data_IF_132169252184
#
_entry.id   IF_132169252184
#
_cell.length_a   1.000
_cell.length_b   1.000
_cell.length_c   1.000
_cell.angle_alpha   90.00
_cell.angle_beta   90.00
_cell.angle_gamma   90.00
#
_symmetry.space_group_name_H-M   'P 1'
#
loop_
_entity.id
_entity.type
_entity.pdbx_description
1 polymer ?
#
# COMPACT_ATOMS: atom_id res chain seq x y z
N UNK A 1 8.96 -13.09 -19.64
CA UNK A 1 8.50 -14.19 -18.05
C UNK A 1 9.38 -13.02 -16.66
N UNK A 2 8.77 -11.81 -16.67
CA UNK A 2 9.44 -10.93 -15.71
C UNK A 2 8.42 -10.91 -14.60
N UNK A 3 8.28 -12.59 -14.01
CA UNK A 3 7.37 -11.93 -13.14
C UNK A 3 8.18 -11.02 -11.48
N UNK A 4 7.33 -10.21 -11.22
CA UNK A 4 8.20 -9.51 -9.75
C UNK A 4 7.97 -10.11 -8.63
N UNK A 5 9.21 -10.57 -7.87
CA UNK A 5 9.47 -11.28 -7.00
C UNK A 5 9.23 -10.57 -5.73
N UNK A 6 7.91 -10.83 -4.86
CA UNK A 6 7.88 -9.66 -4.06
C UNK A 6 8.10 -9.91 -2.77
N UNK A 7 8.45 -10.95 -2.46
CA UNK A 7 8.81 -12.06 -2.11
C UNK A 7 10.50 -11.45 -1.30
N UNK A 8 11.39 -11.57 -2.73
CA UNK A 8 12.90 -11.07 -2.59
C UNK A 8 12.55 -9.63 -2.25
N UNK A 9 11.62 -8.75 -2.66
CA UNK A 9 12.01 -7.27 -2.29
C UNK A 9 11.78 -7.05 -1.09
N UNK A 10 11.21 -7.84 -0.56
CA UNK A 10 10.14 -8.17 1.53
C UNK A 10 11.56 -8.52 1.77
N UNK A 11 12.02 -9.39 1.39
CA UNK A 11 13.53 -9.83 2.33
C UNK A 11 14.49 -8.71 2.31
N UNK A 12 14.59 -8.17 1.16
CA UNK A 12 15.64 -6.99 0.87
C UNK A 12 15.27 -5.84 1.89
N UNK A 13 13.73 -5.47 1.81
CA UNK A 13 13.50 -4.28 2.88
C UNK A 13 13.53 -4.51 4.20
N UNK A 14 13.09 -5.90 4.60
CA UNK A 14 13.61 -6.09 5.99
C UNK A 14 15.00 -6.18 6.43
N UNK A 15 16.03 -6.64 5.49
CA UNK A 15 17.28 -6.14 5.68
C UNK A 15 18.15 -5.08 5.87
N UNK A 16 17.19 -3.86 5.11
CA UNK A 16 17.31 -2.59 5.28
C UNK A 16 17.36 -1.99 6.55
N UNK A 17 18.38 -1.41 6.84
CA UNK A 17 18.30 -0.13 7.98
C UNK A 17 17.95 1.18 7.33
N UNK A 18 17.57 1.28 6.08
CA UNK A 18 17.11 3.09 5.26
C UNK A 18 15.52 2.88 5.51
N UNK A 19 14.96 3.67 5.71
CA UNK A 19 13.19 4.39 5.94
C UNK A 19 13.04 4.04 4.81
N UNK A 20 12.27 3.20 4.04
CA UNK A 20 11.68 3.39 2.99
C UNK A 20 9.88 3.00 3.05
N UNK A 21 9.11 3.91 1.95
CA UNK A 21 7.79 3.69 2.15
C UNK A 21 7.61 3.60 0.55
N UNK A 22 6.20 1.93 0.71
CA UNK A 22 5.83 2.38 -0.60
C UNK A 22 4.36 1.94 -0.71
N UNK A 23 4.21 2.19 -1.81
CA UNK A 23 2.53 2.01 -2.14
C UNK A 23 2.16 0.86 -2.65
N UNK A 24 1.17 0.29 -2.45
CA UNK A 24 0.27 -0.64 -2.92
C UNK A 24 -0.89 -0.64 -3.02
N UNK A 25 -1.43 -1.63 -3.15
CA UNK A 25 -2.85 -2.07 -3.80
C UNK A 25 -3.30 -2.81 -2.31
N UNK A 26 -4.51 -2.57 -1.85
CA UNK A 26 -5.19 -3.48 -0.50
C UNK A 26 -5.34 -5.08 -1.03
N UNK A 27 -4.67 -5.70 -1.22
CA UNK A 27 -4.68 -7.25 -1.28
C UNK A 27 -3.78 -7.53 0.49
N UNK A 28 -4.92 -9.03 0.48
CA UNK A 28 -4.36 -9.68 1.66
C UNK A 28 -2.90 -10.36 1.59
N UNK A 29 -2.38 -10.59 0.16
CA UNK A 29 -1.22 -11.12 -0.03
C UNK A 29 0.14 -9.90 0.66
N UNK A 30 0.06 -8.85 0.06
CA UNK A 30 0.66 -7.91 0.45
C UNK A 30 0.46 -6.96 2.20
N UNK A 31 -0.60 -7.34 2.01
CA UNK A 31 -0.42 -7.63 4.19
C UNK A 31 0.41 -8.70 4.70
N UNK A 32 0.30 -9.86 4.02
CA UNK A 32 1.12 -10.87 4.86
C UNK A 32 2.46 -10.18 4.85
N UNK A 33 2.86 -10.62 3.46
CA UNK A 33 4.35 -10.46 3.08
C UNK A 33 5.10 -9.08 3.36
N UNK A 34 4.58 -8.68 3.94
CA UNK A 34 4.76 -6.97 4.83
C UNK A 34 4.70 -6.96 5.96
N UNK A 35 4.36 -7.83 6.50
CA UNK A 35 3.47 -7.87 8.07
C UNK A 35 5.08 -7.60 9.00
N UNK A 36 5.80 -7.48 8.45
CA UNK A 36 7.57 -7.40 9.35
C UNK A 36 7.46 -5.44 9.64
N UNK A 37 6.55 -4.96 8.37
CA UNK A 37 6.85 -3.44 8.39
C UNK A 37 5.61 -2.62 9.11
N UNK A 38 5.63 -1.30 8.98
CA UNK A 38 4.12 -0.64 8.96
C UNK A 38 3.66 -1.00 8.02
N UNK A 39 1.95 -1.52 7.92
CA UNK A 39 1.34 -1.36 7.25
C UNK A 39 0.09 -0.47 7.84
N UNK A 40 -0.28 0.96 7.10
CA UNK A 40 -1.46 1.99 7.50
C UNK A 40 -1.72 1.70 5.86
N UNK A 41 -3.32 1.25 5.73
CA UNK A 41 -4.60 1.79 4.78
C UNK A 41 -5.22 3.39 4.69
N UNK A 42 -4.87 3.71 3.39
CA UNK A 42 -5.17 4.51 3.04
C UNK A 42 -6.45 4.38 1.83
N UNK A 43 -7.80 4.84 2.14
CA UNK A 43 -8.67 5.34 1.48
C UNK A 43 -9.04 6.48 0.79
N UNK A 44 -8.24 6.50 -0.52
CA UNK A 44 -8.44 7.79 -0.75
C UNK A 44 -9.91 7.64 -1.76
N UNK A 45 -10.74 8.42 -1.31
CA UNK A 45 -12.00 8.65 -1.70
C UNK A 45 -11.53 9.85 -2.87
N UNK A 46 -11.78 9.69 -4.28
CA UNK A 46 -11.24 11.09 -5.22
C UNK A 46 -12.13 11.90 -4.92
N UNK A 47 -11.85 13.31 -4.08
CA UNK A 47 -13.05 13.93 -3.37
C UNK A 47 -12.55 14.92 -4.52
N UNK A 48 -13.23 15.20 -5.71
CA UNK A 48 -13.25 16.64 -6.42
C UNK A 48 -14.83 16.50 -7.14
N UNK A 49 -15.91 16.48 -6.23
CA UNK A 49 -17.32 16.61 -7.04
C UNK A 49 -17.88 16.82 -5.88
N UNK A 50 -17.84 18.05 -5.69
CA UNK A 50 -19.71 19.04 -5.84
C UNK A 50 -20.12 18.30 -6.83
N UNK A 51 -21.71 17.76 -6.80
CA UNK A 51 -22.90 17.43 -7.56
C UNK A 51 -22.73 16.05 -8.10
N UNK A 52 -24.02 15.44 -8.12
CA UNK A 52 -24.73 15.02 -8.71
C UNK A 52 -24.46 12.86 -8.38
N UNK A 53 -26.00 13.04 -7.60
CA UNK A 53 -26.63 11.70 -7.91
C UNK A 53 -25.77 10.97 -9.19
N UNK A 54 -26.01 9.20 -8.79
CA UNK A 54 -25.27 8.32 -9.67
C UNK A 54 -24.32 8.44 -10.34
N UNK A 55 -23.06 7.69 -9.49
CA UNK A 55 -21.65 7.04 -9.62
C UNK A 55 -21.05 6.76 -8.92
N UNK A 56 -20.98 5.70 -8.52
CA UNK A 56 -19.82 4.97 -7.40
C UNK A 56 -18.92 5.56 -7.40
N UNK A 57 -18.53 5.96 -6.96
CA UNK A 57 -16.65 6.50 -7.07
C UNK A 57 -16.00 5.29 -6.52
N UNK A 58 -15.21 5.01 -7.03
CA UNK A 58 -13.51 4.19 -6.90
C UNK A 58 -13.29 4.77 -5.89
N UNK A 59 -13.41 3.74 -4.64
CA UNK A 59 -12.55 3.83 -3.59
C UNK A 59 -11.03 3.22 -3.85
N UNK A 60 -10.62 4.04 -4.24
CA UNK A 60 -9.18 3.28 -3.77
C UNK A 60 -8.56 2.97 -2.99
N UNK A 61 -8.32 1.43 -2.75
CA UNK A 61 -7.89 1.21 -0.95
C UNK A 61 -6.09 1.07 -1.48
N UNK A 62 -5.39 2.18 -0.92
CA UNK A 62 -3.80 2.24 -1.06
C UNK A 62 -3.60 1.80 0.67
N UNK A 63 -2.61 0.63 0.28
CA UNK A 63 -1.71 0.55 1.49
C UNK A 63 0.04 1.23 1.40
N UNK A 64 0.02 1.99 2.44
CA UNK A 64 1.38 2.62 2.74
C UNK A 64 1.92 1.59 3.63
N UNK A 65 3.42 1.37 3.12
CA UNK A 65 4.40 -0.01 3.96
C UNK A 65 5.40 0.93 3.92
N UNK A 66 5.56 1.08 5.37
CA UNK A 66 7.18 2.14 5.82
C UNK A 66 7.40 1.08 7.16
N UNK A 67 9.21 1.18 7.35
CA UNK A 67 10.24 0.68 8.24
C UNK A 67 9.90 1.79 9.24
N UNK A 68 9.37 2.75 9.41
CA UNK A 68 9.31 3.60 10.11
C UNK A 68 7.62 3.87 10.87
N UNK A 69 7.32 4.30 11.69
CA UNK A 69 6.44 4.62 12.45
C UNK A 69 5.62 6.14 11.68
N UNK A 70 4.20 5.58 10.86
CA UNK A 70 3.53 6.50 10.28
C UNK A 70 3.01 7.21 10.92
N UNK A 71 3.12 8.49 11.38
CA UNK A 71 2.18 8.97 11.78
C UNK A 71 1.01 9.75 11.82
#
# INVERSE_FOLDING_TARGET
>A
MHSFDHEKLASLLQKTKHRFLITYDDCPEVRKLYRFANIKGWSLQYGMNNCSVTRESKIGNELFIANYPLK
#
